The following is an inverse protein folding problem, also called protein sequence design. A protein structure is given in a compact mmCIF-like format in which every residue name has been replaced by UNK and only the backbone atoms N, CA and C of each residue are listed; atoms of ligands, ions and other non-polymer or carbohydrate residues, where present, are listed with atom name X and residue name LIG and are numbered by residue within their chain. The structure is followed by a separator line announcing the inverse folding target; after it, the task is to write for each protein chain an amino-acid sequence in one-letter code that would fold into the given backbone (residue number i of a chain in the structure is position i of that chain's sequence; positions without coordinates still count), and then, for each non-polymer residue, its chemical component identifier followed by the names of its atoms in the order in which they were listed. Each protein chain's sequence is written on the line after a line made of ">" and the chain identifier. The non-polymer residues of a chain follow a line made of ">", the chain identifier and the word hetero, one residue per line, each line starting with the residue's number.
data_IF_263552608392
#
_entry.id   IF_263552608392
#
_cell.length_a   1.000
_cell.length_b   1.000
_cell.length_c   1.000
_cell.angle_alpha   90.00
_cell.angle_beta   90.00
_cell.angle_gamma   90.00
#
_symmetry.space_group_name_H-M   'P 1'
#
loop_
_entity.id
_entity.type
_entity.pdbx_description
1 polymer ?
#
# COMPACT_ATOMS: atom_id res chain seq x y z
N UNK A 1 22.12 -68.23 11.01
CA UNK A 1 21.51 -67.49 12.00
C UNK A 1 21.90 -66.07 11.34
N UNK A 2 20.79 -65.99 11.21
CA UNK A 2 20.13 -64.01 10.61
C UNK A 2 20.85 -63.46 11.60
N UNK A 3 21.82 -62.14 11.70
CA UNK A 3 21.37 -61.11 12.18
C UNK A 3 20.01 -59.51 12.10
N UNK A 4 19.65 -59.53 13.37
CA UNK A 4 18.37 -58.45 13.01
C UNK A 4 19.11 -57.26 12.53
N UNK A 5 18.36 -56.25 11.99
CA UNK A 5 18.57 -54.56 12.02
C UNK A 5 17.63 -54.41 12.54
N UNK A 6 17.32 -53.04 13.08
CA UNK A 6 15.93 -52.64 13.64
C UNK A 6 15.68 -51.37 12.43
N UNK A 7 14.07 -51.58 12.30
CA UNK A 7 13.50 -50.84 11.20
C UNK A 7 13.57 -49.28 12.26
N UNK A 8 13.67 -48.16 11.56
CA UNK A 8 13.35 -46.53 11.79
C UNK A 8 11.87 -46.18 11.00
N UNK A 9 11.17 -45.69 12.03
CA UNK A 9 9.79 -45.50 11.02
C UNK A 9 10.88 -44.08 11.13
N UNK A 10 10.73 -43.41 10.07
CA UNK A 10 10.72 -41.62 9.78
C UNK A 10 9.53 -41.20 9.23
N UNK A 11 8.59 -40.38 10.02
CA UNK A 11 6.96 -39.75 9.77
C UNK A 11 7.91 -38.55 8.93
N UNK A 12 7.33 -38.83 7.32
CA UNK A 12 7.37 -37.76 6.84
C UNK A 12 6.57 -36.69 7.00
N UNK A 13 6.80 -35.13 7.95
CA UNK A 13 5.96 -33.96 8.13
C UNK A 13 5.52 -33.49 6.50
N UNK A 14 4.78 -33.55 5.98
CA UNK A 14 4.13 -33.09 5.27
C UNK A 14 4.62 -31.27 4.80
N UNK A 15 5.36 -30.32 4.41
CA UNK A 15 5.19 -29.07 4.44
C UNK A 15 3.99 -28.55 3.95
N UNK A 16 3.17 -27.85 4.96
CA UNK A 16 2.20 -26.83 4.05
C UNK A 16 2.43 -25.78 3.22
N UNK A 17 1.48 -25.44 2.20
CA UNK A 17 1.86 -25.33 1.06
C UNK A 17 1.66 -23.39 1.02
N UNK A 18 2.57 -22.72 1.63
CA UNK A 18 2.61 -21.18 1.64
C UNK A 18 2.10 -20.81 0.53
N UNK A 19 0.96 -19.73 0.76
CA UNK A 19 0.46 -19.14 -0.62
C UNK A 19 1.05 -18.77 -1.38
N UNK A 20 1.46 -19.37 -2.83
CA UNK A 20 2.27 -19.13 -3.74
C UNK A 20 1.72 -17.57 -4.12
N UNK A 21 2.41 -16.56 -4.19
CA UNK A 21 2.07 -15.13 -4.39
C UNK A 21 1.88 -15.34 -6.38
N UNK A 22 0.87 -14.65 -7.06
CA UNK A 22 0.45 -14.57 -8.33
C UNK A 22 1.20 -13.18 -8.72
N UNK A 23 2.01 -13.08 -9.08
CA UNK A 23 2.77 -11.61 -9.79
C UNK A 23 2.24 -11.55 -11.28
N UNK A 24 1.61 -10.60 -11.74
CA UNK A 24 1.35 -9.85 -13.35
C UNK A 24 2.43 -8.43 -13.10
N UNK A 25 3.35 -8.33 -14.04
CA UNK A 25 3.89 -7.20 -14.53
C UNK A 25 3.33 -6.69 -16.00
N UNK A 26 2.91 -5.31 -15.68
CA UNK A 26 2.31 -5.22 -16.95
C UNK A 26 3.22 -3.30 -17.74
N UNK A 27 3.62 -3.98 -18.20
CA UNK A 27 4.67 -2.80 -19.01
C UNK A 27 4.37 -1.93 -20.48
N UNK A 28 3.51 -2.46 -20.51
CA UNK A 28 3.27 -1.37 -21.74
C UNK A 28 1.26 -1.21 -21.85
N UNK A 29 1.03 0.24 -21.66
CA UNK A 29 -0.68 0.34 -21.31
C UNK A 29 -1.06 0.96 -22.80
N UNK A 30 -1.79 0.32 -23.77
CA UNK A 30 -2.21 1.20 -24.92
C UNK A 30 -3.73 1.67 -24.33
N UNK A 31 -3.79 3.12 -24.45
CA UNK A 31 -4.78 3.96 -23.91
C UNK A 31 -5.82 3.55 -24.88
N UNK A 32 -6.67 3.12 -24.67
CA UNK A 32 -7.95 3.00 -25.65
C UNK A 32 -9.32 3.49 -24.85
N UNK A 33 -9.65 3.74 -26.37
CA UNK A 33 -11.16 4.76 -25.65
C UNK A 33 -12.21 4.24 -24.72
N UNK A 34 -12.37 3.33 -24.29
CA UNK A 34 -12.92 3.09 -22.89
C UNK A 34 -12.91 3.65 -21.82
N UNK A 35 -11.34 4.02 -21.93
CA UNK A 35 -11.06 4.86 -20.24
C UNK A 35 -11.17 6.40 -20.19
N UNK A 36 -11.44 6.77 -21.49
CA UNK A 36 -12.65 8.24 -21.69
C UNK A 36 -13.94 8.50 -21.02
N UNK A 37 -13.97 7.37 -21.07
CA UNK A 37 -15.57 7.28 -21.04
C UNK A 37 -15.87 7.20 -19.53
N UNK A 38 -14.88 6.13 -18.66
CA UNK A 38 -15.26 5.95 -17.15
C UNK A 38 -14.41 6.90 -16.55
N UNK A 39 -13.93 7.69 -17.30
CA UNK A 39 -13.67 9.34 -16.09
C UNK A 39 -14.73 10.33 -16.26
N UNK A 40 -15.81 10.03 -17.15
CA UNK A 40 -16.88 11.27 -17.09
C UNK A 40 -17.46 10.53 -15.35
N UNK A 41 -17.54 9.85 -15.05
CA UNK A 41 -18.19 9.19 -13.71
C UNK A 41 -16.99 10.06 -11.76
N UNK A 42 -15.61 10.11 -12.35
CA UNK A 42 -15.15 10.94 -11.97
C UNK A 42 -15.06 12.54 -11.29
N UNK A 43 -15.73 13.27 -12.34
CA UNK A 43 -15.84 14.25 -12.28
C UNK A 43 -17.60 15.21 -11.30
N UNK A 44 -17.31 15.93 -10.44
CA UNK A 44 -18.49 16.00 -9.87
C UNK A 44 -19.38 16.95 -10.25
N UNK A 45 -20.79 16.68 -10.80
CA UNK A 45 -21.65 17.11 -11.72
C UNK A 45 -22.30 17.57 -10.46
N UNK A 46 -23.38 18.40 -10.88
CA UNK A 46 -24.80 18.77 -9.94
C UNK A 46 -25.66 18.48 -10.37
N UNK A 47 -26.62 17.91 -9.48
CA UNK A 47 -28.01 17.89 -9.03
C UNK A 47 -28.73 17.10 -10.48
N UNK A 48 -29.88 16.25 -10.73
CA UNK A 48 -31.04 16.74 -10.49
C UNK A 48 -32.02 15.44 -9.63
N UNK A 49 -32.85 15.42 -8.97
CA UNK A 49 -33.91 14.30 -7.99
C UNK A 49 -34.21 13.62 -8.93
N UNK A 50 -34.63 12.34 -8.10
CA UNK A 50 -35.66 11.83 -8.12
C UNK A 50 -35.71 10.78 -6.72
N UNK A 51 -36.91 10.54 -6.23
CA UNK A 51 -36.88 9.80 -4.89
C UNK A 51 -37.40 8.24 -5.41
N UNK A 52 -36.67 7.15 -5.13
CA UNK A 52 -37.77 6.02 -4.20
C UNK A 52 -36.63 4.95 -3.91
N UNK A 53 -37.04 4.81 -2.99
CA UNK A 53 -36.42 3.88 -1.93
C UNK A 53 -36.32 2.05 -2.37
N UNK A 54 -35.54 1.19 -2.08
CA UNK A 54 -35.71 -0.44 -2.08
C UNK A 54 -34.51 -1.07 -1.84
N UNK A 55 -33.68 -1.63 -1.35
CA UNK A 55 -33.12 -2.68 -0.62
C UNK A 55 -31.72 -2.24 0.41
N UNK A 56 -32.00 -2.88 1.97
CA UNK A 56 -31.23 -3.13 2.70
C UNK A 56 -30.15 -2.72 3.03
N UNK A 57 -29.98 -2.37 4.48
CA UNK A 57 -29.01 -2.07 5.52
C UNK A 57 -27.82 -2.89 5.18
N UNK A 58 -26.60 -1.98 4.74
CA UNK A 58 -25.22 -3.02 5.46
C UNK A 58 -24.97 -3.00 6.31
N UNK A 59 -25.29 -3.93 7.69
CA UNK A 59 -24.98 -3.68 9.12
C UNK A 59 -23.14 -2.92 9.74
N UNK A 60 -23.36 -2.09 10.36
CA UNK A 60 -22.05 -1.50 10.66
C UNK A 60 -20.97 -2.63 10.59
N UNK A 61 -19.50 -2.60 10.39
CA UNK A 61 -18.89 -3.76 10.59
C UNK A 61 -18.39 -3.90 12.08
N UNK A 62 -18.83 -5.17 12.81
CA UNK A 62 -18.92 -5.40 13.89
C UNK A 62 -17.82 -5.78 15.02
N UNK A 63 -17.59 -4.07 15.40
CA UNK A 63 -16.91 -3.72 16.66
C UNK A 63 -16.79 -4.99 17.88
N UNK A 64 -16.24 -5.65 17.88
CA UNK A 64 -16.20 -6.38 19.40
C UNK A 64 -14.69 -5.18 20.32
N UNK A 65 -15.75 -4.94 21.26
CA UNK A 65 -15.28 -4.33 22.19
C UNK A 65 -15.06 -5.16 23.07
N UNK A 66 -13.67 -5.84 23.59
CA UNK A 66 -12.75 -6.72 24.79
C UNK A 66 -12.29 -6.02 25.88
N UNK A 67 -12.46 -6.60 26.83
CA UNK A 67 -12.47 -5.88 27.98
C UNK A 67 -10.25 -5.70 28.41
N UNK A 68 -9.51 -5.46 28.92
CA UNK A 68 -8.57 -4.80 29.20
C UNK A 68 -7.77 -6.22 29.78
N UNK A 69 -8.17 -7.07 30.65
CA UNK A 69 -7.58 -7.93 30.65
C UNK A 69 -7.87 -9.86 29.97
N UNK A 70 -8.10 -9.80 28.99
CA UNK A 70 -8.04 -10.81 27.66
C UNK A 70 -7.02 -10.54 26.67
N UNK A 71 -6.07 -9.72 26.82
CA UNK A 71 -5.11 -9.56 25.70
C UNK A 71 -4.18 -10.85 25.60
N UNK A 72 -3.90 -11.78 24.82
CA UNK A 72 -3.04 -12.59 24.56
C UNK A 72 -1.53 -11.94 25.05
N UNK A 73 -1.28 -12.64 26.13
CA UNK A 73 0.65 -11.71 25.99
C UNK A 73 1.69 -11.80 24.40
N UNK A 74 1.94 -10.43 24.02
CA UNK A 74 2.56 -10.77 22.85
C UNK A 74 2.27 -9.75 21.39
N UNK A 75 0.98 -9.43 21.52
CA UNK A 75 0.44 -8.81 20.43
C UNK A 75 0.37 -7.32 20.48
N UNK A 76 1.64 -6.75 19.74
CA UNK A 76 1.86 -5.48 19.85
C UNK A 76 0.53 -4.68 19.33
N UNK A 77 0.63 -3.20 19.81
CA UNK A 77 -0.65 -2.46 20.00
C UNK A 77 -0.24 -0.97 18.88
N UNK A 78 -0.86 -1.03 17.59
CA UNK A 78 -1.15 -0.16 16.62
C UNK A 78 -1.56 1.39 17.12
N UNK A 79 -0.97 2.47 16.61
CA UNK A 79 -1.49 3.39 16.84
C UNK A 79 -1.92 4.13 15.51
N UNK A 80 -2.56 5.34 15.32
CA UNK A 80 -2.76 5.94 14.24
C UNK A 80 -1.88 7.11 14.06
N UNK A 81 -1.16 7.58 15.22
CA UNK A 81 -0.19 8.50 15.37
C UNK A 81 1.11 7.66 14.78
N UNK A 82 1.88 8.59 13.69
CA UNK A 82 3.08 8.20 13.04
C UNK A 82 4.14 8.07 14.31
N UNK A 83 4.84 6.61 14.46
CA UNK A 83 6.30 7.02 15.16
C UNK A 83 7.14 7.77 15.01
N UNK A 84 8.09 7.66 15.60
CA UNK A 84 8.78 9.29 15.69
C UNK A 84 10.22 8.87 14.68
N UNK A 85 9.55 8.45 13.34
CA UNK A 85 10.70 7.72 12.57
C UNK A 85 11.69 9.12 11.44
N UNK A 86 12.22 9.39 11.39
CA UNK A 86 12.72 10.32 10.21
C UNK A 86 12.22 10.10 9.25
N UNK A 87 11.41 11.12 8.37
CA UNK A 87 10.68 10.55 6.97
C UNK A 87 9.90 10.04 7.04
N UNK A 88 9.41 9.72 7.84
CA UNK A 88 7.68 8.41 8.00
C UNK A 88 6.46 9.57 8.43
N UNK A 89 5.63 9.70 7.22
CA UNK A 89 4.51 10.47 7.71
C UNK A 89 3.23 10.15 7.37
N UNK A 90 2.18 9.72 8.48
CA UNK A 90 0.78 9.37 8.18
C UNK A 90 0.18 10.37 8.60
N UNK A 91 -0.51 11.01 7.45
CA UNK A 91 -1.25 12.19 8.07
C UNK A 91 -2.65 11.59 8.32
N UNK A 92 -2.97 12.55 8.78
CA UNK A 92 -5.09 12.09 9.57
C UNK A 92 -5.98 12.69 8.33
N UNK A 93 -6.03 12.99 6.87
CA UNK A 93 -6.41 13.60 5.83
C UNK A 93 -6.53 11.94 5.19
N UNK A 94 -7.44 11.62 4.84
CA UNK A 94 -7.95 10.43 3.67
C UNK A 94 -8.18 10.74 2.58
N UNK A 95 -7.92 10.13 1.76
CA UNK A 95 -8.71 10.14 0.44
C UNK A 95 -9.85 10.23 0.55
N UNK A 96 -10.85 10.59 -0.20
CA UNK A 96 -12.11 11.60 -0.83
C UNK A 96 -12.53 9.31 -0.83
N UNK A 97 -13.94 9.19 -0.43
CA UNK A 97 -14.49 7.85 -0.82
C UNK A 97 -14.98 7.63 -1.71
N UNK A 98 -15.59 8.49 -2.41
CA UNK A 98 -15.38 8.86 -4.16
C UNK A 98 -14.29 7.92 -5.19
N UNK A 99 -13.13 8.34 -5.18
CA UNK A 99 -12.26 8.67 -5.84
C UNK A 99 -11.68 7.25 -4.88
N UNK A 100 -11.70 6.85 -3.07
CA UNK A 100 -11.31 5.44 -2.99
C UNK A 100 -12.09 4.10 -3.73
N UNK A 101 -13.55 4.32 -3.55
CA UNK A 101 -14.14 3.21 -4.42
C UNK A 101 -14.31 2.74 -5.81
N UNK A 102 -13.98 4.23 -6.51
CA UNK A 102 -13.59 4.55 -7.91
C UNK A 102 -12.09 3.66 -8.22
N UNK A 103 -11.60 3.51 -7.30
CA UNK A 103 -9.91 3.26 -7.24
C UNK A 103 -10.17 1.42 -7.30
N UNK A 104 -10.68 1.50 -6.69
CA UNK A 104 -11.04 -0.10 -5.76
C UNK A 104 -11.77 -1.12 -7.16
N UNK A 105 -13.05 -0.06 -7.45
CA UNK A 105 -13.69 -0.86 -8.23
C UNK A 105 -12.86 -1.14 -9.29
N UNK A 106 -12.53 -0.48 -10.42
CA UNK A 106 -11.73 -0.44 -11.68
C UNK A 106 -10.21 -1.47 -11.46
N UNK A 107 -9.45 -0.76 -10.39
CA UNK A 107 -8.76 -2.34 -9.96
C UNK A 107 -9.10 -3.83 -9.94
N UNK A 108 -10.24 -4.03 -9.31
CA UNK A 108 -11.07 -5.32 -9.33
C UNK A 108 -11.26 -5.84 -10.38
N UNK A 109 -11.87 -5.06 -10.78
CA UNK A 109 -12.60 -5.10 -12.35
C UNK A 109 -11.18 -5.96 -13.25
N UNK A 110 -10.26 -4.82 -13.66
CA UNK A 110 -9.17 -4.86 -14.40
C UNK A 110 -8.21 -5.92 -14.16
N UNK A 111 -7.66 -5.88 -13.15
CA UNK A 111 -6.22 -6.24 -12.69
C UNK A 111 -6.38 -7.11 -12.08
N UNK A 112 -7.70 -7.77 -10.84
CA UNK A 112 -7.55 -8.53 -10.06
C UNK A 112 -8.81 -9.38 -10.54
N UNK A 113 -8.88 -9.54 -11.22
CA UNK A 113 -10.01 -10.68 -11.80
C UNK A 113 -9.72 -12.18 -12.36
N UNK A 114 -8.63 -12.18 -12.23
CA UNK A 114 -7.51 -13.27 -12.66
C UNK A 114 -7.04 -14.12 -11.66
N UNK A 115 -7.29 -14.22 -10.41
CA UNK A 115 -6.73 -14.40 -9.19
C UNK A 115 -5.57 -14.05 -9.33
N UNK A 116 -4.58 -12.87 -9.87
CA UNK A 116 -3.53 -12.12 -9.48
C UNK A 116 -3.93 -11.56 -8.40
N UNK A 117 -2.87 -11.47 -7.24
CA UNK A 117 -2.45 -10.51 -6.13
C UNK A 117 -1.72 -9.77 -6.14
N UNK A 118 -1.21 -9.97 -6.74
CA UNK A 118 0.27 -8.49 -6.86
C UNK A 118 0.18 -7.75 -8.58
N UNK A 119 -0.24 -7.02 -8.59
CA UNK A 119 0.45 -6.03 -9.99
C UNK A 119 1.39 -5.11 -10.24
N UNK A 120 2.22 -4.76 -10.98
CA UNK A 120 3.19 -3.77 -11.41
C UNK A 120 2.76 -3.10 -12.57
N UNK A 121 2.66 -1.66 -12.29
CA UNK A 121 2.42 -0.67 -13.76
C UNK A 121 3.74 0.42 -13.73
N UNK A 122 4.34 0.20 -15.06
CA UNK A 122 5.14 1.14 -15.18
C UNK A 122 4.76 2.20 -15.92
N UNK A 123 4.81 3.53 -15.63
CA UNK A 123 4.98 4.59 -16.24
C UNK A 123 6.40 5.29 -17.01
N UNK A 124 6.35 5.28 -18.49
CA UNK A 124 7.81 5.80 -18.50
C UNK A 124 7.85 7.20 -18.92
N UNK A 125 9.03 7.56 -18.55
CA UNK A 125 9.25 9.02 -18.73
C UNK A 125 9.58 9.24 -20.34
N UNK A 126 8.63 9.75 -21.10
CA UNK A 126 8.71 9.96 -22.47
C UNK A 126 9.18 11.59 -22.17
N UNK A 127 9.72 12.07 -23.30
CA UNK A 127 10.14 13.52 -23.62
C UNK A 127 9.40 14.10 -24.42
N UNK A 128 8.42 14.54 -23.27
CA UNK A 128 7.17 15.71 -23.73
C UNK A 128 7.53 16.32 -24.97
N UNK A 129 6.54 16.69 -26.12
CA UNK A 129 6.71 17.80 -26.76
C UNK A 129 5.44 18.44 -26.82
N UNK A 130 5.15 19.13 -25.29
CA UNK A 130 3.97 20.09 -25.37
C UNK A 130 4.48 20.63 -23.62
N UNK A 131 3.23 21.68 -23.23
CA UNK A 131 3.62 21.84 -22.20
C UNK A 131 2.93 21.12 -21.13
N UNK A 132 3.27 20.72 -20.43
CA UNK A 132 3.56 19.37 -19.17
C UNK A 132 2.61 20.11 -17.77
N UNK A 133 1.66 19.55 -17.15
CA UNK A 133 1.06 19.96 -16.45
C UNK A 133 1.99 19.37 -15.11
N UNK A 134 2.14 20.58 -13.71
CA UNK A 134 2.47 20.37 -12.49
C UNK A 134 2.40 19.21 -12.00
N UNK A 135 3.51 18.06 -11.38
CA UNK A 135 3.07 16.86 -10.49
C UNK A 135 1.90 15.67 -11.23
N UNK A 136 1.87 15.82 -11.93
CA UNK A 136 1.30 14.43 -12.86
C UNK A 136 2.64 14.00 -14.30
N UNK A 137 3.95 14.23 -13.89
CA UNK A 137 5.23 13.20 -14.35
C UNK A 137 4.28 12.09 -14.33
N UNK A 138 3.18 11.43 -14.80
CA UNK A 138 3.31 9.88 -14.91
C UNK A 138 2.61 9.48 -16.45
N UNK A 139 3.66 10.31 -17.37
CA UNK A 139 3.35 9.74 -18.71
C UNK A 139 3.26 8.40 -18.76
N UNK A 140 2.52 7.89 -18.97
CA UNK A 140 2.17 6.07 -18.93
C UNK A 140 1.50 5.39 -18.30
N UNK A 141 1.26 6.08 -16.69
CA UNK A 141 0.26 5.63 -15.73
C UNK A 141 -0.70 5.21 -16.43
N UNK A 142 -2.24 4.69 -15.86
CA UNK A 142 -3.65 4.03 -16.58
C UNK A 142 -4.45 5.81 -16.20
N UNK A 143 -5.22 6.70 -16.50
CA UNK A 143 -5.67 7.95 -16.47
C UNK A 143 -5.97 8.12 -14.92
N UNK A 144 -7.13 6.64 -14.49
CA UNK A 144 -7.48 6.80 -12.88
C UNK A 144 -6.67 6.77 -12.18
N UNK A 145 -5.12 6.41 -12.55
CA UNK A 145 -3.59 6.71 -11.63
C UNK A 145 -3.12 7.96 -11.02
N UNK A 146 -2.86 8.31 -12.63
CA UNK A 146 -2.89 9.62 -12.63
C UNK A 146 -3.84 11.04 -12.17
N UNK A 147 -5.15 10.63 -12.13
CA UNK A 147 -5.90 10.96 -11.11
C UNK A 147 -6.07 11.16 -9.87
N UNK A 148 -5.30 9.59 -9.34
CA UNK A 148 -5.38 9.73 -8.26
C UNK A 148 -3.83 9.96 -7.65
N UNK A 149 -3.23 10.12 -8.53
CA UNK A 149 -1.63 11.18 -8.16
C UNK A 149 -2.00 12.69 -7.75
N UNK A 150 -2.96 13.01 -8.97
CA UNK A 150 -3.27 14.64 -8.41
C UNK A 150 -3.98 14.75 -7.47
N UNK A 151 -5.17 14.08 -6.87
CA UNK A 151 -5.89 14.01 -5.85
C UNK A 151 -4.58 13.61 -4.55
N UNK A 152 -3.57 13.20 -4.28
CA UNK A 152 -2.84 12.55 -3.23
C UNK A 152 -1.84 14.07 -3.60
N UNK A 153 -1.59 14.58 -4.71
CA UNK A 153 -0.75 16.02 -4.67
C UNK A 153 -1.70 17.02 -3.83
N UNK A 154 -2.78 17.62 -3.79
CA UNK A 154 -3.52 18.70 -3.36
C UNK A 154 -3.81 18.07 -2.13
N UNK A 155 -3.85 17.17 -1.39
CA UNK A 155 -4.16 15.98 -0.08
C UNK A 155 -2.96 16.68 0.82
N UNK A 156 -1.91 15.95 -0.14
CA UNK A 156 -0.76 16.17 1.15
C UNK A 156 -0.28 17.92 1.03
N UNK A 157 -0.61 18.66 0.07
CA UNK A 157 0.15 19.94 0.12
C UNK A 157 0.27 20.65 1.41
N UNK A 158 -0.73 20.15 2.50
CA UNK A 158 -0.37 21.28 3.78
C UNK A 158 -0.28 19.83 4.89
N UNK A 159 0.23 18.65 4.90
CA UNK A 159 0.03 17.80 5.42
C UNK A 159 1.38 17.37 6.01
N UNK A 160 2.46 17.69 5.02
CA UNK A 160 3.80 17.42 4.96
C UNK A 160 4.70 18.43 4.74
N UNK A 161 5.93 18.42 5.05
CA UNK A 161 6.77 19.70 4.69
C UNK A 161 7.09 19.49 3.12
N UNK A 162 6.91 21.01 2.65
CA UNK A 162 7.13 21.15 1.53
C UNK A 162 8.31 20.57 0.38
N UNK A 163 9.63 20.51 1.49
CA UNK A 163 10.65 19.69 0.66
C UNK A 163 10.22 17.97 0.44
N UNK A 164 9.52 16.93 1.34
CA UNK A 164 8.93 16.10 1.03
C UNK A 164 8.05 16.42 -0.26
N UNK A 165 6.51 17.25 -0.30
CA UNK A 165 5.91 17.39 -1.55
C UNK A 165 6.65 17.43 -2.14
N UNK A 166 7.68 18.34 -2.45
CA UNK A 166 8.31 18.61 -3.83
C UNK A 166 8.58 17.36 -4.61
N UNK A 167 9.51 16.90 -3.47
CA UNK A 167 9.93 15.40 -3.80
C UNK A 167 8.79 14.33 -4.01
N UNK A 168 8.06 14.01 -3.59
CA UNK A 168 6.76 13.31 -4.36
C UNK A 168 6.22 13.70 -5.56
N UNK A 169 6.20 15.64 -5.45
CA UNK A 169 5.35 16.12 -6.85
C UNK A 169 6.42 17.05 -7.56
N UNK A 170 7.58 16.99 -8.36
CA UNK A 170 8.45 17.43 -8.40
C UNK A 170 7.83 18.39 -9.47
N UNK A 171 8.50 19.65 -9.74
CA UNK A 171 7.86 20.79 -10.56
C UNK A 171 7.80 20.54 -12.22
N UNK A 172 7.35 21.13 -12.82
CA UNK A 172 7.31 20.64 -14.63
C UNK A 172 8.48 20.70 -15.03
N UNK A 173 9.53 21.41 -14.69
CA UNK A 173 10.91 21.50 -15.01
C UNK A 173 11.92 20.85 -14.39
N UNK A 174 11.75 19.87 -13.64
CA UNK A 174 12.20 18.79 -12.51
C UNK A 174 12.63 17.86 -13.69
N UNK A 175 13.79 16.63 -14.17
CA UNK A 175 14.04 15.99 -14.31
C UNK A 175 13.35 14.98 -14.58
N UNK A 176 12.67 14.77 -15.87
CA UNK A 176 11.46 13.82 -16.05
C UNK A 176 12.47 12.21 -15.52
N UNK A 177 11.37 11.86 -14.97
CA UNK A 177 11.40 10.11 -14.39
C UNK A 177 10.77 9.41 -13.94
N UNK A 178 11.01 7.94 -14.89
CA UNK A 178 9.81 7.34 -14.78
C UNK A 178 8.80 6.40 -13.19
N UNK A 179 7.96 6.05 -13.43
CA UNK A 179 6.99 6.27 -11.62
C UNK A 179 6.58 4.52 -12.12
N UNK A 180 6.69 3.73 -11.31
CA UNK A 180 5.42 2.53 -10.62
C UNK A 180 4.90 2.72 -9.73
N UNK A 181 4.01 2.00 -9.72
CA UNK A 181 2.41 1.96 -8.83
C UNK A 181 3.02 0.01 -8.96
N UNK A 182 2.70 -0.47 -7.73
CA UNK A 182 2.63 -1.76 -7.26
C UNK A 182 1.12 -1.55 -6.57
N UNK A 183 -0.15 -2.20 -7.27
CA UNK A 183 -1.14 -2.38 -6.36
C UNK A 183 -1.23 -4.34 -5.81
N UNK A 184 -1.53 -4.09 -4.77
CA UNK A 184 -1.00 -5.57 -3.68
C UNK A 184 -2.76 -5.62 -2.83
N UNK A 185 -3.18 -7.08 -3.34
CA UNK A 185 -4.76 -7.33 -2.72
C UNK A 185 -4.44 -8.52 -1.56
N UNK A 186 -5.39 -8.29 -0.33
CA UNK A 186 -4.72 -9.15 0.87
C UNK A 186 -5.87 -9.71 0.83
N UNK A 187 -6.35 -11.11 1.41
CA UNK A 187 -7.56 -11.26 2.42
C UNK A 187 -7.08 -11.68 3.66
N UNK A 188 -7.90 -11.40 4.02
CA UNK A 188 -7.81 -11.57 5.67
C UNK A 188 -6.70 -12.90 6.38
N UNK A 189 -5.41 -12.66 7.13
CA UNK A 189 -4.78 -13.28 7.32
C UNK A 189 -3.18 -13.44 6.61
N UNK A 190 -3.46 -12.77 5.33
CA UNK A 190 -2.28 -12.35 4.74
C UNK A 190 -1.72 -11.45 5.03
N UNK A 191 -0.20 -10.98 4.47
CA UNK A 191 0.59 -9.75 4.85
C UNK A 191 1.89 -9.95 3.98
N UNK A 192 2.76 -9.32 4.33
CA UNK A 192 3.86 -8.98 3.99
C UNK A 192 5.31 -9.11 4.73
N UNK A 193 6.13 -9.46 4.41
CA UNK A 193 7.19 -10.03 5.28
C UNK A 193 8.23 -8.40 6.00
N UNK A 194 8.88 -7.93 7.06
CA UNK A 194 9.92 -6.90 6.78
C UNK A 194 10.49 -6.91 5.70
N UNK A 195 10.69 -5.69 5.15
CA UNK A 195 11.09 -5.63 4.19
C UNK A 195 11.97 -3.83 3.86
N UNK A 196 13.04 -3.53 3.00
CA UNK A 196 12.69 -2.04 2.55
C UNK A 196 13.00 -2.45 0.91
N UNK A 197 12.38 -1.25 0.27
CA UNK A 197 12.11 -1.36 -0.96
C UNK A 197 13.51 -1.25 -1.68
N UNK A 198 13.48 -1.77 -2.78
CA UNK A 198 15.08 -2.29 -3.82
C UNK A 198 15.67 -1.24 -3.89
N UNK A 199 16.59 -0.90 -3.02
CA UNK A 199 17.61 0.49 -2.55
C UNK A 199 18.20 0.83 -4.08
N UNK A 200 18.36 -0.13 -5.29
CA UNK A 200 19.05 0.41 -5.95
C UNK A 200 17.85 0.83 -7.39
N UNK A 201 17.10 0.17 -7.28
CA UNK A 201 15.52 0.71 -8.28
C UNK A 201 14.87 1.50 -8.18
N UNK A 202 14.31 2.21 -6.87
CA UNK A 202 13.69 2.88 -6.45
C UNK A 202 14.14 4.42 -5.92
N UNK A 203 14.09 5.28 -5.65
CA UNK A 203 14.88 6.47 -5.26
C UNK A 203 13.87 6.63 -4.04
N UNK A 204 14.35 8.12 -3.73
CA UNK A 204 13.84 8.62 -1.95
C UNK A 204 11.92 8.90 -3.05
N UNK A 205 11.19 9.04 -1.86
CA UNK A 205 9.75 9.58 -1.95
C UNK A 205 8.88 8.25 -2.52
N UNK A 206 8.13 7.22 -1.00
CA UNK A 206 7.01 6.50 -1.62
C UNK A 206 5.87 6.86 -1.13
N UNK A 207 4.86 6.53 -1.54
CA UNK A 207 3.58 6.81 -1.62
C UNK A 207 2.88 5.85 -1.27
N UNK A 208 2.11 5.33 -0.13
CA UNK A 208 1.31 4.19 0.04
C UNK A 208 -0.34 4.97 0.02
N UNK A 209 -1.44 3.81 -0.54
CA UNK A 209 -2.52 4.42 -0.09
C UNK A 209 -3.23 3.08 0.03
N UNK A 210 -4.11 3.10 1.42
CA UNK A 210 -4.84 1.95 1.69
C UNK A 210 -6.11 2.05 1.42
N UNK A 211 -6.97 1.16 0.90
CA UNK A 211 -8.35 0.79 0.52
C UNK A 211 -8.86 -0.91 0.75
N UNK A 212 -10.20 -0.39 1.36
CA UNK A 212 -11.45 -1.56 1.12
C UNK A 212 -11.09 -2.07 2.82
N UNK A 213 -9.66 -2.20 3.37
CA UNK A 213 -9.65 -2.47 5.35
C UNK A 213 -8.62 -2.19 5.42
N UNK A 214 -8.68 -1.69 6.87
CA UNK A 214 -7.41 -1.49 7.82
C UNK A 214 -6.54 -2.74 7.27
N UNK A 215 -5.07 -2.12 8.02
CA UNK A 215 -4.03 -2.81 8.48
C UNK A 215 -2.99 -1.92 9.59
N UNK A 216 -2.64 -3.00 10.28
CA UNK A 216 -1.53 -2.32 11.07
C UNK A 216 0.08 -2.80 10.13
N UNK A 217 1.01 -1.85 9.85
CA UNK A 217 1.83 -1.61 9.43
C UNK A 217 3.25 -1.88 10.44
N UNK A 218 4.07 -3.05 10.32
CA UNK A 218 5.60 -2.11 11.74
C UNK A 218 6.19 -1.83 10.57
N UNK A 219 7.64 -0.88 11.53
CA UNK A 219 8.65 -0.30 11.19
C UNK A 219 9.68 -1.16 12.21
N UNK A 220 10.64 -1.57 11.49
CA UNK A 220 12.08 -1.76 12.07
C UNK A 220 13.35 -1.49 11.36
N UNK A 221 14.03 -1.02 12.57
CA UNK A 221 15.71 -0.53 11.91
C UNK A 221 16.28 -1.65 11.39
N UNK A 222 16.40 -1.37 10.60
CA UNK A 222 17.24 -2.66 9.50
C UNK A 222 18.47 -3.25 10.62
N UNK A 223 19.31 -4.75 10.44
CA UNK A 223 20.05 -5.07 11.20
C UNK A 223 21.66 -4.69 10.50
N UNK A 224 22.57 -4.30 11.71
CA UNK A 224 23.90 -3.71 11.08
C UNK A 224 24.01 -2.03 10.71
N UNK A 225 23.08 -1.21 11.18
CA UNK A 225 22.93 0.31 10.89
C UNK A 225 23.83 0.19 12.92
N UNK A 226 25.13 1.74 13.00
CA UNK A 226 25.57 1.59 14.27
C UNK A 226 25.10 1.72 14.88
N UNK A 227 23.65 1.77 15.46
CA UNK A 227 23.18 1.55 16.95
C UNK A 227 22.56 0.53 16.50
N UNK A 228 23.06 -0.93 17.15
CA UNK A 228 21.86 -2.73 17.30
C UNK A 228 20.86 -2.39 17.84
N UNK A 229 19.62 -2.36 16.69
CA UNK A 229 18.12 -2.58 17.23
C UNK A 229 17.97 -3.77 17.84
N UNK A 230 17.77 -3.41 19.62
CA UNK A 230 16.62 -4.77 20.06
C UNK A 230 15.54 -5.10 19.52
N UNK A 231 15.19 -6.10 19.96
CA UNK A 231 13.91 -6.44 19.68
C UNK A 231 12.68 -5.61 19.93
N UNK A 232 13.25 -4.57 20.94
CA UNK A 232 12.30 -3.93 21.77
C UNK A 232 12.10 -2.12 20.75
N UNK A 233 12.82 -2.30 19.59
CA UNK A 233 12.57 -1.36 18.45
C UNK A 233 11.82 -0.95 17.66
N UNK A 234 10.72 -2.41 17.24
CA UNK A 234 9.89 -2.38 16.41
C UNK A 234 8.38 -1.09 16.38
N UNK A 235 8.00 -0.74 16.13
CA UNK A 235 6.91 0.00 16.37
C UNK A 235 5.76 -0.39 15.23
N UNK A 236 4.43 0.39 15.48
CA UNK A 236 2.97 -0.18 14.81
C UNK A 236 2.45 0.82 14.22
N UNK A 237 1.93 1.56 13.39
CA UNK A 237 1.22 2.06 12.88
C UNK A 237 0.08 1.56 12.04
N UNK A 238 -1.34 2.09 12.95
CA UNK A 238 -2.63 1.53 12.21
C UNK A 238 -2.43 2.52 10.88
N UNK A 239 -3.25 1.76 9.58
CA UNK A 239 -3.70 2.56 8.64
C UNK A 239 -4.79 1.92 7.97
N UNK A 240 -5.70 2.90 8.52
CA UNK A 240 -7.06 2.52 7.80
C UNK A 240 -7.37 3.01 6.80
N UNK A 241 -8.61 1.97 6.16
CA UNK A 241 -9.10 2.43 4.93
C UNK A 241 -8.68 3.68 4.80
N UNK A 242 -8.34 4.46 3.50
CA UNK A 242 -8.39 5.70 2.29
C UNK A 242 -7.07 6.40 2.74
N UNK A 243 -6.21 5.37 4.15
CA UNK A 243 -5.04 6.03 5.02
C UNK A 243 -4.30 6.63 3.14
N UNK A 244 -3.17 7.12 3.96
CA UNK A 244 -2.32 8.07 3.04
C UNK A 244 -0.85 7.24 3.96
N UNK A 245 0.40 6.82 3.24
CA UNK A 245 1.21 6.74 4.40
C UNK A 245 2.57 7.37 3.08
N UNK A 246 3.59 8.22 3.64
CA UNK A 246 4.61 8.39 2.99
C UNK A 246 6.31 8.11 3.65
N UNK A 247 7.19 7.68 2.79
CA UNK A 247 8.54 6.93 3.16
C UNK A 247 9.29 7.58 2.87
N UNK A 248 10.21 8.67 3.44
CA UNK A 248 11.10 9.55 3.11
C UNK A 248 12.71 9.39 3.45
N UNK A 249 13.18 9.47 3.39
CA UNK A 249 14.80 9.89 3.86
C UNK A 249 15.00 8.30 4.72
N UNK A 250 15.47 8.43 6.34
CA UNK A 250 15.24 6.94 6.79
C UNK A 250 14.54 6.88 6.91
N UNK A 251 13.18 6.88 6.97
CA UNK A 251 12.13 5.56 6.70
C UNK A 251 11.98 5.29 5.39
N UNK A 252 12.61 5.34 4.38
CA UNK A 252 12.74 4.74 2.65
C UNK A 252 13.71 3.27 2.77
N UNK A 253 14.82 4.24 3.55
CA UNK A 253 16.39 3.73 3.51
C UNK A 253 16.90 2.50 4.67
N UNK A 254 16.58 3.17 6.07
CA UNK A 254 17.13 2.63 6.86
C UNK A 254 15.96 1.81 7.52
N UNK A 255 15.19 1.76 7.37
CA UNK A 255 13.39 1.07 8.08
C UNK A 255 12.97 0.17 7.56
N UNK A 256 13.35 -1.10 7.73
CA UNK A 256 12.53 -2.24 7.19
C UNK A 256 10.62 -2.22 7.35
N UNK A 257 9.49 -2.17 6.95
CA UNK A 257 8.45 -1.90 6.92
C UNK A 257 7.80 -3.23 6.61
N UNK A 258 6.95 -4.00 6.77
CA UNK A 258 5.96 -5.29 7.02
C UNK A 258 4.82 -5.03 7.35
N UNK A 259 3.70 -6.08 6.90
CA UNK A 259 2.34 -6.36 7.06
C UNK A 259 2.51 -7.78 7.98
N UNK A 260 2.13 -8.31 9.04
CA UNK A 260 2.75 -9.24 10.04
C UNK A 260 1.13 -9.95 9.45
N UNK A 261 1.18 -11.46 8.77
CA UNK A 261 -0.42 -11.89 7.91
C UNK A 261 -0.89 -12.52 9.70
N UNK A 262 -2.47 -12.16 10.00
CA UNK A 262 -3.26 -12.36 11.01
C UNK A 262 -4.63 -11.56 10.41
N UNK A 263 -5.47 -12.30 10.94
CA UNK A 263 -7.13 -12.04 11.27
C UNK A 263 -7.11 -10.28 11.33
N UNK A 264 -6.71 -9.74 12.02
CA UNK A 264 -7.00 -8.47 12.78
C UNK A 264 -5.89 -7.62 13.48
N UNK A 265 -6.35 -6.41 14.04
CA UNK A 265 -4.99 -5.79 14.69
C UNK A 265 -5.63 -5.53 16.34
N UNK A 266 -5.04 -5.53 17.03
CA UNK A 266 -5.13 -4.49 18.09
C UNK A 266 -4.85 -2.90 17.96
N UNK A 267 -5.82 -1.80 18.34
CA UNK A 267 -5.56 -0.75 18.05
C UNK A 267 -5.56 0.11 19.16
N UNK A 268 -5.26 1.28 19.55
CA UNK A 268 -5.53 2.43 20.28
C UNK A 268 -5.90 3.61 20.04
N UNK A 269 -7.65 4.06 20.32
CA UNK A 269 -8.62 4.73 19.75
C UNK A 269 -8.17 5.81 20.39
N UNK A 270 -7.67 6.86 19.56
CA UNK A 270 -7.08 8.38 19.91
C UNK A 270 -8.21 9.07 20.47
N UNK A 271 -9.64 8.87 20.69
CA UNK A 271 -10.44 9.24 21.47
C UNK A 271 -10.63 9.06 22.99
N UNK A 272 -11.01 7.40 22.92
CA UNK A 272 -10.93 7.15 24.35
C UNK A 272 -10.04 6.61 24.71
N UNK A 273 -8.47 6.36 24.77
CA UNK A 273 -7.51 5.66 24.63
C UNK A 273 -7.61 4.30 24.98
N UNK A 274 -8.59 3.79 24.08
CA UNK A 274 -8.76 2.30 24.47
C UNK A 274 -8.29 1.79 23.42
N UNK A 275 -7.81 0.32 23.59
CA UNK A 275 -7.77 -0.78 22.71
C UNK A 275 -8.56 -1.55 22.12
N UNK A 276 -9.14 -1.39 20.78
CA UNK A 276 -10.11 -2.38 20.58
C UNK A 276 -9.24 -3.32 19.39
N UNK A 277 -9.88 -4.07 19.18
CA UNK A 277 -9.71 -5.81 18.18
C UNK A 277 -10.51 -5.18 17.06
N UNK A 278 -9.97 -4.37 15.89
CA UNK A 278 -9.98 -4.61 14.83
C UNK A 278 -9.75 -5.76 13.43
N UNK A 279 -11.01 -6.57 13.34
CA UNK A 279 -10.95 -7.72 12.07
C UNK A 279 -10.78 -6.62 10.69
N UNK A 280 -9.82 -7.70 10.04
CA UNK A 280 -9.13 -7.53 8.31
C UNK A 280 -10.31 -7.91 7.83
N UNK A 281 -10.65 -6.91 7.11
CA UNK A 281 -11.45 -7.91 5.44
C UNK A 281 -10.07 -7.31 4.33
N UNK A 282 -10.72 -8.14 2.88
CA UNK A 282 -9.97 -7.99 1.68
C UNK A 282 -9.56 -6.14 1.91
N UNK A 283 -7.90 -6.17 1.60
CA UNK A 283 -7.37 -4.95 1.57
C UNK A 283 -6.40 -4.45 0.13
N UNK A 284 -6.34 -3.79 -0.13
CA UNK A 284 -5.79 -3.11 -1.70
C UNK A 284 -5.21 -1.93 -0.57
N UNK A 285 -3.49 -2.09 -1.71
CA UNK A 285 -2.71 -1.14 -1.56
C UNK A 285 -2.61 -0.74 -2.72
N UNK A 286 -2.33 0.90 -2.88
CA UNK A 286 -1.23 1.02 -4.29
C UNK A 286 -0.33 1.56 -4.08
N UNK A 287 0.94 1.44 -4.10
CA UNK A 287 2.71 1.62 -3.55
C UNK A 287 2.75 2.77 -4.88
N UNK A 288 3.50 4.01 -4.89
CA UNK A 288 3.67 4.90 -6.20
C UNK A 288 5.38 4.93 -5.48
N UNK A 289 5.83 4.64 -6.61
CA UNK A 289 7.68 4.86 -6.33
C UNK A 289 7.91 5.66 -7.40
N UNK A 290 8.88 6.56 -7.27
CA UNK A 290 10.47 6.48 -8.42
C UNK A 290 11.10 5.50 -8.82
N UNK A 291 11.38 5.96 -10.07
CA UNK A 291 12.64 4.64 -10.53
C UNK A 291 14.06 5.86 -10.37
N UNK A 292 15.14 5.25 -10.32
CA UNK A 292 16.14 5.78 -10.31
C UNK A 292 16.55 5.43 -11.87
N UNK A 293 17.26 7.05 -12.79
CA UNK A 293 18.07 6.53 -13.58
C UNK A 293 18.16 5.45 -14.30
N UNK A 294 17.94 5.12 -15.37
CA UNK A 294 18.49 3.36 -16.42
C UNK A 294 17.70 2.45 -15.36
N UNK A 295 16.94 2.66 -14.30
CA UNK A 295 16.33 1.65 -13.24
C UNK A 295 14.80 1.00 -14.39
N UNK A 296 14.82 1.85 -15.35
CA UNK A 296 13.15 1.69 -16.09
C UNK A 296 13.52 0.64 -17.38
N UNK A 297 15.10 0.65 -17.56
CA UNK A 297 15.66 -1.48 -18.10
C UNK A 297 15.20 -2.43 -17.37
N UNK A 298 14.52 -3.30 -17.57
CA UNK A 298 13.99 -4.46 -16.76
C UNK A 298 14.58 -5.88 -18.31
N UNK A 299 15.41 -5.98 -17.57
CA UNK A 299 16.52 -7.35 -18.16
C UNK A 299 16.90 -7.02 -19.43
N UNK A 300 18.38 -6.88 -19.64
CA UNK A 300 19.24 -6.66 -20.92
C UNK A 300 19.42 -8.97 -20.15
N UNK A 301 19.12 -9.82 -20.53
CA UNK A 301 19.68 -10.95 -20.80
C UNK A 301 21.02 -11.07 -20.78
N UNK A 302 21.63 -11.46 -19.73
CA UNK A 302 22.80 -11.92 -19.50
C UNK A 302 22.64 -13.58 -19.15
#
# INVERSE_FOLDING_TARGET
>A
MLSRRPHIHGTESSPDPKSATSLRIVTAISINDQEIQDLSCLSPSSSSSSTNSLFDEIPPAAIRTRASSDFPEGNAVASRQAPPIQGLFAPSVLLPVEIADGVVQHCMEKYFSNGANQVMLFGRALPSTGPSEPGVQALGLPLFMTALLSSLCELLRPEIPPETHTLLFPPPDAPIRSRQAILNLYQPGEGITPHIDLLRRFGDGIIGVSFGSSCTMSFRRAAGTEDDASEDDECHLHLPERSIIVLSGDARYVWTHGIQGRAGDFVIDEQSSETRWIERGTRMSITFRWLLPGADVVGDDE
#
